data_IF_843383412468
#
_entry.id   IF_843383412468
#
_cell.length_a   1.000
_cell.length_b   1.000
_cell.length_c   1.000
_cell.angle_alpha   90.00
_cell.angle_beta   90.00
_cell.angle_gamma   90.00
#
_symmetry.space_group_name_H-M   'P 1'
#
loop_
_entity.id
_entity.type
_entity.pdbx_description
1 polymer ?
#
# COMPACT_ATOMS: atom_id res chain seq x y z
N UNK A 1 -8.73 0.55 10.17
CA UNK A 1 -7.72 1.23 9.80
C UNK A 1 -7.54 0.46 8.23
N UNK A 2 -6.82 1.66 7.38
CA UNK A 2 -6.84 1.45 6.04
C UNK A 2 -5.41 0.74 5.57
N UNK A 3 -5.19 0.20 4.64
CA UNK A 3 -4.23 -0.10 4.08
C UNK A 3 -4.45 -0.01 2.94
N UNK A 4 -2.72 0.54 2.02
CA UNK A 4 -3.20 0.20 0.75
C UNK A 4 -1.99 -0.65 0.43
N UNK A 5 -1.92 -1.51 -0.57
CA UNK A 5 -0.97 -2.29 -1.24
C UNK A 5 -0.15 -1.95 -2.43
N UNK A 6 1.47 -1.60 -2.27
CA UNK A 6 1.53 -1.59 -3.16
C UNK A 6 2.97 -2.48 -3.57
N UNK A 7 2.98 -2.95 -4.87
CA UNK A 7 3.94 -4.18 -5.22
C UNK A 7 3.90 -3.80 -6.98
N UNK A 8 4.78 -5.08 -7.58
CA UNK A 8 4.71 -5.10 -9.20
C UNK A 8 3.51 -5.76 -9.79
N UNK A 9 3.44 -5.06 -10.71
CA UNK A 9 2.06 -4.85 -11.60
C UNK A 9 2.56 -5.42 -12.86
N UNK A 10 3.30 -4.25 -13.35
CA UNK A 10 4.01 -4.20 -14.88
C UNK A 10 5.08 -5.14 -14.81
N UNK A 11 4.50 -5.96 -16.56
CA UNK A 11 5.47 -7.06 -16.39
C UNK A 11 5.34 -8.86 -15.73
N UNK A 12 4.40 -8.35 -14.46
CA UNK A 12 4.16 -10.07 -13.76
C UNK A 12 2.91 -10.34 -14.17
N UNK A 13 2.43 -11.42 -14.51
CA UNK A 13 1.41 -12.11 -15.41
C UNK A 13 0.17 -12.26 -14.67
N UNK A 14 0.20 -12.84 -13.01
CA UNK A 14 -0.66 -13.09 -12.24
C UNK A 14 -0.92 -12.07 -10.72
N UNK A 15 -0.51 -11.24 -11.37
CA UNK A 15 -0.30 -9.84 -10.18
C UNK A 15 -1.77 -9.66 -9.61
N UNK A 16 -2.85 -9.74 -10.39
CA UNK A 16 -4.35 -9.39 -9.88
C UNK A 16 -4.26 -10.52 -8.48
N UNK A 17 -4.04 -12.08 -8.72
CA UNK A 17 -4.37 -13.08 -7.70
C UNK A 17 -3.21 -12.73 -6.89
N UNK A 18 -1.99 -12.42 -7.50
CA UNK A 18 -1.62 -12.08 -5.81
C UNK A 18 -1.95 -10.73 -4.73
N UNK A 19 -2.20 -9.64 -5.77
CA UNK A 19 -2.93 -8.45 -5.28
C UNK A 19 -4.14 -8.83 -3.91
N UNK A 20 -4.98 -10.04 -4.51
CA UNK A 20 -6.25 -10.57 -3.90
C UNK A 20 -5.76 -11.16 -2.91
N UNK A 21 -4.51 -11.86 -2.86
CA UNK A 21 -4.64 -13.13 -2.25
C UNK A 21 -3.91 -12.35 -0.62
N UNK A 22 -3.64 -11.02 -0.92
CA UNK A 22 -2.64 -10.37 0.45
C UNK A 22 -3.92 -9.44 0.78
N UNK A 23 -5.02 -9.01 -0.28
CA UNK A 23 -6.03 -8.41 0.28
C UNK A 23 -6.97 -8.99 1.26
N UNK A 24 -7.21 -10.50 0.03
CA UNK A 24 -7.71 -11.71 1.39
C UNK A 24 -7.04 -11.83 2.89
N UNK A 25 -5.88 -12.21 3.29
CA UNK A 25 -4.95 -12.35 4.13
C UNK A 25 -5.40 -10.97 5.54
N UNK A 26 -5.45 -9.77 4.67
CA UNK A 26 -5.59 -8.02 5.43
C UNK A 26 -7.18 -7.84 5.85
N UNK A 27 -7.72 -8.49 4.76
CA UNK A 27 -9.30 -8.61 5.18
C UNK A 27 -9.48 -9.39 6.15
N UNK A 28 -9.38 -10.52 6.41
CA UNK A 28 -9.41 -11.46 7.35
C UNK A 28 -8.66 -11.02 9.02
N UNK A 29 -7.79 -10.00 8.84
CA UNK A 29 -6.92 -9.76 9.93
C UNK A 29 -7.98 -7.92 10.28
N UNK A 30 -8.91 -8.05 10.17
CA UNK A 30 -10.01 -6.42 10.22
C UNK A 30 -9.61 -5.25 9.41
N UNK A 31 -8.31 -5.27 8.48
CA UNK A 31 -8.09 -4.30 7.63
C UNK A 31 -8.81 -3.86 6.31
N UNK A 32 -9.39 -2.37 6.18
CA UNK A 32 -10.35 -2.43 5.01
C UNK A 32 -8.77 -2.00 4.47
N UNK A 33 -8.93 -2.61 2.95
CA UNK A 33 -7.73 -2.65 2.18
C UNK A 33 -8.59 -1.74 1.02
N UNK A 34 -7.04 -1.17 0.63
CA UNK A 34 -7.12 -0.26 -1.17
C UNK A 34 -6.55 -1.15 -2.13
N UNK A 35 -7.31 -1.60 -2.69
CA UNK A 35 -6.14 -2.54 -3.89
C UNK A 35 -6.42 -1.91 -5.19
N UNK A 36 -5.13 -1.34 -5.87
CA UNK A 36 -4.72 -0.72 -7.06
C UNK A 36 -4.79 -2.15 -8.17
N UNK A 37 -4.44 -3.12 -7.80
CA UNK A 37 -4.96 -4.05 -8.83
C UNK A 37 -6.03 -4.59 -9.28
N UNK A 38 -7.00 -3.61 -9.04
CA UNK A 38 -8.71 -3.76 -9.25
C UNK A 38 -8.81 -2.44 -10.68
N UNK A 39 -8.14 -1.72 -10.46
CA UNK A 39 -8.20 -0.79 -11.95
C UNK A 39 -7.83 -1.91 -12.79
N UNK A 40 -8.53 -1.01 -14.31
CA UNK A 40 -8.80 -1.71 -15.33
C UNK A 40 -7.73 -1.12 -16.10
N UNK A 41 -7.05 -2.67 -16.79
CA UNK A 41 -5.76 -2.20 -17.82
C UNK A 41 -6.30 -1.28 -18.97
N UNK A 42 -4.96 -0.79 -19.37
CA UNK A 42 -5.15 0.20 -20.62
C UNK A 42 -5.28 1.96 -20.39
N UNK A 43 -4.62 2.38 -18.57
CA UNK A 43 -4.68 3.42 -18.38
C UNK A 43 -3.65 4.50 -18.99
N UNK A 44 -3.38 5.06 -18.87
CA UNK A 44 -1.95 5.95 -19.22
C UNK A 44 -1.41 5.45 -17.61
N UNK A 45 0.16 5.39 -17.49
CA UNK A 45 0.76 5.65 -16.54
C UNK A 45 0.48 6.61 -15.47
N UNK A 46 0.24 7.90 -16.29
CA UNK A 46 0.03 9.61 -15.34
C UNK A 46 -1.62 8.90 -14.23
N UNK A 47 -2.66 8.63 -15.30
CA UNK A 47 -3.87 8.50 -14.95
C UNK A 47 -4.08 7.32 -13.88
N UNK A 48 -3.39 6.21 -13.99
CA UNK A 48 -3.08 5.53 -13.02
C UNK A 48 -2.29 5.69 -11.67
N UNK A 49 -1.41 6.48 -11.81
CA UNK A 49 -0.47 6.73 -10.74
C UNK A 49 -1.48 8.24 -10.04
N UNK A 50 -1.98 8.91 -11.00
CA UNK A 50 -2.49 9.60 -10.07
C UNK A 50 -3.96 9.15 -8.74
N UNK A 51 -4.45 7.91 -9.47
CA UNK A 51 -5.47 7.07 -8.57
C UNK A 51 -5.14 6.74 -7.38
N UNK A 52 -3.94 5.66 -7.92
CA UNK A 52 -3.13 5.06 -6.60
C UNK A 52 -2.56 6.39 -5.70
N UNK A 53 -2.38 7.47 -6.04
CA UNK A 53 -1.63 8.70 -4.90
C UNK A 53 -2.93 8.94 -4.03
N UNK A 54 -4.30 9.17 -4.66
CA UNK A 54 -5.41 9.37 -3.88
C UNK A 54 -5.58 8.09 -3.11
N UNK A 55 -5.09 6.50 -3.66
CA UNK A 55 -5.83 5.85 -2.67
C UNK A 55 -4.20 5.64 -1.31
N UNK A 56 -3.01 6.13 -1.04
CA UNK A 56 -2.31 6.10 -0.38
C UNK A 56 -2.83 7.71 0.67
N UNK A 57 -3.06 8.54 0.04
CA UNK A 57 -3.66 9.66 0.93
C UNK A 57 -4.67 9.08 1.88
N UNK A 58 -5.62 8.27 1.49
CA UNK A 58 -6.35 7.46 2.05
C UNK A 58 -6.77 6.79 2.80
N UNK A 59 -4.91 6.25 2.96
CA UNK A 59 -4.44 4.99 4.03
C UNK A 59 -4.05 5.28 5.30
N UNK A 60 -3.88 4.61 6.03
CA UNK A 60 -3.30 4.99 7.82
C UNK A 60 -2.47 4.17 7.42
N UNK A 61 -2.13 3.14 6.25
CA UNK A 61 -0.96 2.77 6.54
C UNK A 61 -0.40 2.25 4.79
N UNK A 62 0.90 2.30 4.20
CA UNK A 62 1.19 1.46 3.27
C UNK A 62 2.18 0.29 2.63
N UNK A 63 1.52 -1.00 2.66
CA UNK A 63 2.25 -2.59 2.74
C UNK A 63 2.61 -2.11 1.58
N UNK A 64 4.27 -2.80 1.76
CA UNK A 64 4.82 -3.21 0.69
C UNK A 64 5.16 -4.92 0.28
N UNK A 65 4.70 -5.13 -1.11
CA UNK A 65 4.71 -6.56 -1.42
C UNK A 65 5.82 -7.23 -1.53
N UNK A 66 6.00 -8.47 -1.31
CA UNK A 66 7.17 -9.00 -1.72
C UNK A 66 8.14 -8.73 -3.33
N UNK A 67 8.91 -7.93 -3.92
CA UNK A 67 9.11 -7.59 -4.99
C UNK A 67 9.28 -6.05 -6.09
N UNK A 68 8.78 -5.25 -4.54
CA UNK A 68 8.36 -3.89 -5.01
C UNK A 68 9.43 -3.34 -5.36
N UNK A 69 10.37 -3.31 -4.78
CA UNK A 69 11.65 -3.08 -5.31
C UNK A 69 12.27 -2.87 -6.87
N UNK A 70 11.35 -3.96 -7.73
CA UNK A 70 11.61 -4.23 -8.84
C UNK A 70 10.77 -3.86 -9.61
N UNK A 71 9.56 -3.04 -9.10
CA UNK A 71 8.55 -2.10 -9.69
C UNK A 71 9.04 -0.77 -9.94
N UNK A 72 9.11 0.27 -10.75
CA UNK A 72 9.07 1.51 -10.92
C UNK A 72 7.83 2.34 -10.52
N UNK A 73 6.66 1.93 -10.63
CA UNK A 73 5.42 2.46 -9.79
C UNK A 73 5.67 2.56 -8.20
N UNK A 74 5.60 1.19 -8.01
CA UNK A 74 5.97 0.83 -6.12
C UNK A 74 7.56 1.80 -5.61
N UNK A 75 8.25 1.76 -6.26
CA UNK A 75 9.18 3.14 -5.77
C UNK A 75 9.02 4.31 -5.91
N UNK A 76 8.55 4.95 -6.94
CA UNK A 76 7.67 6.16 -7.08
C UNK A 76 6.81 6.00 -5.50
N UNK A 77 5.61 5.15 -5.28
CA UNK A 77 5.04 5.47 -3.83
C UNK A 77 5.85 5.37 -2.88
N UNK A 78 7.03 4.34 -3.01
CA UNK A 78 7.42 4.42 -1.06
C UNK A 78 8.75 5.55 -1.42
N UNK A 79 9.03 5.95 -2.14
CA UNK A 79 9.86 7.75 -2.59
C UNK A 79 9.00 8.33 -1.64
N UNK A 80 7.92 8.72 -2.14
CA UNK A 80 6.42 9.54 -1.79
C UNK A 80 5.82 9.38 -0.43
N UNK A 81 5.85 8.50 0.25
CA UNK A 81 5.26 8.00 1.32
C UNK A 81 6.81 8.57 2.23
N UNK A 82 8.41 8.24 2.20
CA UNK A 82 9.34 8.74 2.72
C UNK A 82 9.23 10.04 2.62
N UNK A 83 9.23 10.68 1.90
CA UNK A 83 9.02 12.32 1.60
C UNK A 83 7.77 12.99 2.49
N UNK A 84 6.63 12.43 2.68
CA UNK A 84 5.82 12.84 3.15
C UNK A 84 5.49 12.14 4.70
N UNK A 85 6.36 11.44 5.21
CA UNK A 85 6.12 10.74 6.43
C UNK A 85 5.30 9.63 6.78
N UNK A 86 4.56 9.55 5.86
CA UNK A 86 3.85 8.21 5.62
C UNK A 86 4.17 7.05 6.45
N UNK A 87 3.53 6.15 7.24
CA UNK A 87 3.86 5.09 7.46
C UNK A 87 3.73 3.77 6.34
N UNK A 88 4.77 3.26 6.17
CA UNK A 88 4.88 1.88 5.56
C UNK A 88 5.90 1.06 5.96
N UNK A 89 5.39 -0.37 5.63
CA UNK A 89 5.83 -1.71 6.36
C UNK A 89 5.79 -2.33 5.20
N UNK A 90 6.38 -3.42 5.44
CA UNK A 90 6.30 -4.81 4.68
C UNK A 90 5.40 -5.52 5.06
N UNK A 91 4.16 -5.76 3.91
CA UNK A 91 3.16 -7.01 3.52
C UNK A 91 3.81 -8.03 5.08
N UNK A 92 4.49 -8.98 5.39
CA UNK A 92 4.33 -9.68 5.98
C UNK A 92 4.51 -9.22 7.71
N UNK A 93 5.38 -7.85 7.87
CA UNK A 93 4.87 -7.64 9.13
C UNK A 93 3.56 -7.16 9.68
N UNK A 94 3.27 -6.33 8.56
CA UNK A 94 1.44 -6.35 8.97
C UNK A 94 0.75 -7.58 9.46
N UNK A 95 0.88 -8.51 8.64
CA UNK A 95 0.35 -9.72 8.66
C UNK A 95 0.64 -10.69 9.89
N UNK A 96 1.49 -10.18 10.91
CA UNK A 96 2.07 -10.79 12.02
C UNK A 96 1.48 -9.80 13.12
N UNK A 97 0.56 -8.96 13.07
CA UNK A 97 0.32 -8.07 13.59
C UNK A 97 0.93 -7.13 14.99
N UNK A 98 2.32 -7.16 14.30
CA UNK A 98 3.03 -5.94 15.47
C UNK A 98 3.22 -4.52 15.14
N UNK A 99 2.56 -4.25 13.83
CA UNK A 99 2.47 -3.18 13.72
C UNK A 99 1.49 -2.44 14.23
N UNK A 100 0.15 -2.85 14.11
CA UNK A 100 -0.85 -2.40 14.94
C UNK A 100 -0.54 -1.33 16.07
N UNK A 101 0.09 -1.57 16.82
CA UNK A 101 0.75 -0.89 18.07
C UNK A 101 1.22 0.47 17.46
N UNK A 102 2.56 0.42 16.99
CA UNK A 102 3.38 1.44 16.27
C UNK A 102 2.51 2.17 15.83
N UNK A 103 1.76 1.72 14.82
CA UNK A 103 0.91 2.66 13.60
C UNK A 103 -0.18 3.49 14.76
N UNK A 104 -0.64 3.08 15.54
CA UNK A 104 -1.54 4.14 15.96
C UNK A 104 -0.73 4.74 16.90
N UNK A 105 0.45 4.79 17.79
CA UNK A 105 0.83 5.42 18.06
C UNK A 105 1.62 6.97 17.37
N UNK A 106 1.84 6.30 16.08
CA UNK A 106 2.66 7.21 15.14
C UNK A 106 1.83 8.01 14.62
N UNK A 107 0.15 7.45 14.57
CA UNK A 107 -0.34 8.30 13.76
C UNK A 107 -1.24 9.83 14.66
N UNK A 108 -1.29 9.24 16.21
CA UNK A 108 -1.19 10.13 17.50
C UNK A 108 -0.19 11.27 17.09
N UNK A 109 0.61 10.71 16.88
CA UNK A 109 1.87 11.92 17.00
C UNK A 109 1.64 12.96 15.81
N UNK A 110 1.62 12.26 14.56
CA UNK A 110 1.49 12.77 13.33
C UNK A 110 0.48 13.79 13.31
N UNK A 111 -0.87 14.15 13.59
CA UNK A 111 -2.31 14.69 14.68
C UNK A 111 -1.72 15.66 15.41
N UNK A 112 -0.42 15.52 16.03
CA UNK A 112 -0.21 16.62 17.04
C UNK A 112 0.67 17.27 16.29
N UNK A 113 1.28 16.85 15.24
CA UNK A 113 2.57 17.68 14.45
C UNK A 113 1.28 18.93 13.27
N UNK A 114 0.63 18.11 12.97
CA UNK A 114 0.29 18.59 11.61
C UNK A 114 -1.05 19.64 12.00
#
# INVERSE_FOLDING_TARGET
MIVYLAGPITGVADYRQRFYMAERKLTDLGYTVLNPAILPEGMSKAAYMRICMAMIESADVVTFMPGWQNSAGARIEADYCFYTGRKTYALELVLLGDVEKTEKTANDEREQVG
#
